data_IF_606164489080
#
_entry.id   IF_606164489080
#
_cell.length_a   1.000
_cell.length_b   1.000
_cell.length_c   1.000
_cell.angle_alpha   90.00
_cell.angle_beta   90.00
_cell.angle_gamma   90.00
#
_symmetry.space_group_name_H-M   'P 1'
#
loop_
_entity.id
_entity.type
_entity.pdbx_description
1 polymer ?
#
# COMPACT_ATOMS: atom_id res chain seq x y z
N UNK A 1 53.80 24.37 25.86
CA UNK A 1 52.59 24.55 26.16
C UNK A 1 51.66 23.65 25.05
N UNK A 2 50.67 22.61 25.71
CA UNK A 2 50.00 21.49 25.62
C UNK A 2 49.34 21.95 24.65
N UNK A 3 48.55 20.95 23.54
CA UNK A 3 47.77 20.42 22.83
C UNK A 3 46.37 20.87 23.30
N UNK A 4 45.35 20.85 22.78
CA UNK A 4 44.04 21.19 22.46
C UNK A 4 43.10 19.70 21.74
N UNK A 5 42.95 18.90 22.33
CA UNK A 5 42.11 18.28 21.46
C UNK A 5 40.80 18.14 20.86
N UNK A 6 40.72 17.78 19.93
CA UNK A 6 39.30 18.34 19.21
C UNK A 6 38.67 16.50 18.77
N UNK A 7 37.94 16.20 19.89
CA UNK A 7 37.22 14.96 19.96
C UNK A 7 35.95 14.92 19.01
N UNK A 8 36.09 14.71 17.76
CA UNK A 8 34.73 14.37 16.75
C UNK A 8 33.67 13.08 17.42
N UNK A 9 33.14 13.37 18.62
CA UNK A 9 31.99 12.31 19.16
C UNK A 9 30.83 13.13 18.41
N UNK A 10 30.84 12.29 17.34
CA UNK A 10 28.95 12.36 16.58
C UNK A 10 28.47 11.63 15.27
N UNK A 11 28.98 9.97 15.43
CA UNK A 11 28.45 9.35 15.03
C UNK A 11 27.17 7.92 15.14
N UNK A 12 27.19 8.57 16.71
CA UNK A 12 26.14 7.21 17.47
C UNK A 12 24.59 7.90 17.57
N UNK A 13 24.52 8.94 17.90
CA UNK A 13 23.14 9.61 17.66
C UNK A 13 22.47 9.55 16.81
N UNK A 14 23.01 9.75 15.39
CA UNK A 14 22.17 9.69 14.35
C UNK A 14 22.00 8.71 13.90
N UNK A 15 22.89 7.66 13.97
CA UNK A 15 22.42 6.41 13.70
C UNK A 15 21.29 5.73 14.54
N UNK A 16 21.18 5.97 15.81
CA UNK A 16 19.99 5.26 16.64
C UNK A 16 18.85 6.11 16.18
N UNK A 17 18.74 7.30 15.81
CA UNK A 17 18.01 8.46 15.30
C UNK A 17 17.44 7.54 13.90
N UNK A 18 17.74 7.31 12.93
CA UNK A 18 17.75 6.47 11.87
C UNK A 18 17.18 5.63 11.90
N UNK A 19 17.88 4.35 12.95
CA UNK A 19 17.06 3.19 12.94
C UNK A 19 15.81 3.42 13.79
N UNK A 20 15.91 4.29 14.33
CA UNK A 20 14.22 4.09 15.48
C UNK A 20 13.62 4.23 14.25
N UNK A 21 13.64 5.86 13.24
CA UNK A 21 12.87 5.77 12.44
C UNK A 21 12.72 5.18 11.44
N UNK A 22 13.79 4.04 11.13
CA UNK A 22 13.12 2.74 9.71
C UNK A 22 12.08 2.17 10.57
N UNK A 23 12.56 1.77 12.03
CA UNK A 23 11.82 1.02 12.73
C UNK A 23 10.18 1.37 12.50
N UNK A 24 9.92 2.76 12.96
CA UNK A 24 8.76 2.95 13.24
C UNK A 24 7.99 3.55 11.80
N UNK A 25 8.58 3.57 10.54
CA UNK A 25 8.23 3.55 9.23
C UNK A 25 8.27 1.96 8.87
N UNK A 26 9.00 0.97 9.12
CA UNK A 26 8.91 -0.06 9.37
C UNK A 26 7.06 -1.13 10.09
N UNK A 27 7.19 -0.31 10.92
CA UNK A 27 5.83 -0.96 12.06
C UNK A 27 4.83 -0.65 11.16
N UNK A 28 4.84 1.31 10.66
CA UNK A 28 3.80 1.78 9.94
C UNK A 28 3.47 1.33 8.66
N UNK A 29 4.37 0.72 7.97
CA UNK A 29 4.58 -0.09 6.60
C UNK A 29 3.52 -1.41 7.16
N UNK A 30 3.81 -2.10 7.73
CA UNK A 30 3.72 -3.45 8.65
C UNK A 30 1.80 -3.28 8.86
N UNK A 31 1.81 -2.27 9.42
CA UNK A 31 0.37 -1.48 10.02
C UNK A 31 -0.74 -0.69 8.55
N UNK A 32 -0.33 -1.24 7.26
CA UNK A 32 -0.45 -1.26 6.30
C UNK A 32 -0.74 -2.26 5.08
N UNK A 33 -0.55 -3.40 5.21
CA UNK A 33 -0.64 -4.47 4.79
C UNK A 33 -1.90 -4.81 4.98
N UNK A 34 -1.90 -5.85 3.98
CA UNK A 34 -3.47 -6.40 3.74
C UNK A 34 -3.45 -7.83 4.81
N UNK A 35 -4.29 -7.35 5.91
CA UNK A 35 -4.48 -8.83 6.89
C UNK A 35 -5.08 -9.66 5.96
N UNK A 36 -5.34 -11.14 6.54
CA UNK A 36 -6.12 -12.21 5.90
C UNK A 36 -7.88 -11.64 6.07
N UNK A 37 -8.66 -10.95 7.21
CA UNK A 37 -9.61 -10.39 7.32
C UNK A 37 -10.02 -9.47 6.21
N UNK A 38 -9.27 -8.45 6.33
CA UNK A 38 -9.27 -7.62 5.10
C UNK A 38 -10.06 -7.93 3.86
N UNK A 39 -9.05 -9.12 3.35
CA UNK A 39 -9.23 -9.55 2.02
C UNK A 39 -10.87 -10.57 1.72
N UNK A 40 -11.01 -10.95 3.04
CA UNK A 40 -12.60 -11.87 3.34
C UNK A 40 -13.31 -10.80 3.31
N UNK A 41 -13.19 -9.62 3.96
CA UNK A 41 -14.15 -8.47 3.96
C UNK A 41 -14.34 -7.98 1.90
N UNK A 42 -13.34 -8.30 1.59
CA UNK A 42 -13.13 -7.69 0.01
C UNK A 42 -13.86 -8.43 -0.97
N UNK A 43 -13.58 -9.89 -0.46
CA UNK A 43 -13.85 -11.00 -1.09
C UNK A 43 -15.50 -11.46 -1.09
N UNK A 44 -16.39 -10.83 -0.06
CA UNK A 44 -17.86 -10.85 0.57
C UNK A 44 -18.58 -9.75 -0.21
N UNK A 45 -17.95 -8.58 -0.54
CA UNK A 45 -18.31 -7.37 -1.61
C UNK A 45 -18.06 -7.88 -2.59
N UNK A 46 -17.15 -8.46 -3.87
CA UNK A 46 -16.99 -8.59 -4.50
C UNK A 46 -17.93 -9.51 -4.66
N UNK A 47 -18.63 -11.10 -4.03
CA UNK A 47 -19.40 -11.72 -4.34
C UNK A 47 -20.86 -11.11 -4.02
N UNK A 48 -21.21 -9.98 -3.50
CA UNK A 48 -22.15 -9.34 -3.46
C UNK A 48 -22.47 -8.32 -5.53
N UNK A 49 -21.24 -8.06 -5.21
CA UNK A 49 -21.27 -7.33 -6.57
C UNK A 49 -21.28 -8.17 -8.02
N UNK A 50 -21.70 -9.58 -7.38
CA UNK A 50 -21.19 -10.24 -8.82
C UNK A 50 -19.84 -10.86 -9.74
N UNK A 51 -18.84 -10.30 -8.99
CA UNK A 51 -17.42 -10.51 -9.83
C UNK A 51 -17.13 -11.70 -9.93
N UNK A 52 -16.27 -11.78 -10.77
CA UNK A 52 -15.48 -12.94 -11.43
C UNK A 52 -14.81 -13.98 -10.37
N UNK A 53 -15.54 -15.24 -10.47
CA UNK A 53 -15.32 -16.15 -9.83
C UNK A 53 -13.49 -16.69 -9.67
N UNK A 54 -13.03 -16.72 -10.55
CA UNK A 54 -11.66 -16.92 -10.95
C UNK A 54 -10.85 -15.61 -10.26
N UNK A 55 -11.28 -14.71 -10.18
CA UNK A 55 -10.68 -13.73 -9.40
C UNK A 55 -11.08 -13.54 -7.62
N UNK A 56 -12.19 -14.11 -7.69
CA UNK A 56 -12.41 -14.72 -6.13
C UNK A 56 -11.75 -15.90 -5.45
N UNK A 57 -11.47 -16.68 -6.24
CA UNK A 57 -10.96 -17.89 -5.53
C UNK A 57 -9.36 -17.45 -5.67
N UNK A 58 -8.59 -16.37 -6.53
CA UNK A 58 -7.38 -15.92 -6.28
C UNK A 58 -6.88 -14.84 -4.87
N UNK A 59 -7.98 -14.50 -4.68
CA UNK A 59 -8.59 -13.81 -3.59
C UNK A 59 -8.22 -14.69 -2.15
N UNK A 60 -9.23 -15.70 -2.84
CA UNK A 60 -9.28 -16.75 -1.12
C UNK A 60 -7.88 -17.19 -1.15
N UNK A 61 -6.87 -17.60 -2.09
CA UNK A 61 -5.55 -18.61 -2.10
C UNK A 61 -4.95 -17.30 -1.51
N UNK A 62 -5.07 -16.16 -1.29
CA UNK A 62 -4.21 -14.92 -0.91
C UNK A 62 -4.56 -14.89 0.54
N UNK A 63 -5.61 -14.77 1.07
CA UNK A 63 -6.12 -14.81 2.25
C UNK A 63 -5.65 -16.32 3.24
N UNK A 64 -5.60 -17.08 2.79
CA UNK A 64 -5.12 -18.44 3.66
C UNK A 64 -3.82 -18.35 3.48
N UNK A 65 -2.56 -17.85 2.71
CA UNK A 65 -1.73 -17.90 2.50
C UNK A 65 -0.96 -16.56 3.63
N UNK A 66 -1.81 -15.60 3.60
CA UNK A 66 -1.17 -14.74 4.98
C UNK A 66 -1.96 -15.24 6.19
N UNK A 67 -3.28 -15.75 6.43
CA UNK A 67 -3.17 -16.44 7.96
C UNK A 67 -1.95 -17.85 8.18
N UNK A 68 -0.74 -17.91 6.99
CA UNK A 68 0.27 -18.47 7.87
C UNK A 68 1.49 -17.93 7.45
N UNK A 69 2.18 -17.37 8.49
CA UNK A 69 2.76 -16.59 9.32
C UNK A 69 4.35 -16.98 8.49
N UNK A 70 4.73 -18.61 8.24
CA UNK A 70 5.70 -18.99 7.72
C UNK A 70 5.48 -18.75 5.73
N UNK A 71 4.70 -19.01 5.42
CA UNK A 71 4.27 -18.50 4.43
C UNK A 71 4.59 -17.18 4.13
N UNK A 72 4.32 -16.19 4.82
CA UNK A 72 4.05 -14.83 4.76
C UNK A 72 5.52 -14.02 3.98
N UNK A 73 7.23 -14.40 4.38
CA UNK A 73 8.26 -14.60 3.73
C UNK A 73 8.67 -15.12 2.43
N UNK A 74 8.10 -16.63 1.99
CA UNK A 74 7.85 -17.51 0.79
C UNK A 74 7.14 -15.95 0.01
N UNK A 75 5.95 -16.08 0.49
CA UNK A 75 4.61 -15.36 -0.43
C UNK A 75 5.63 -13.84 -1.24
N UNK A 76 6.21 -13.30 0.18
CA UNK A 76 7.33 -11.91 -0.10
C UNK A 76 8.09 -12.42 -1.42
N UNK A 77 8.81 -13.82 -1.93
CA UNK A 77 9.51 -14.01 -2.71
C UNK A 77 8.80 -14.35 -4.19
N UNK A 78 8.11 -15.28 -3.89
CA UNK A 78 7.21 -16.23 -5.18
C UNK A 78 6.33 -16.12 -5.49
N UNK A 79 5.58 -15.18 -5.26
CA UNK A 79 4.87 -14.42 -6.24
C UNK A 79 5.09 -12.82 -6.65
N UNK A 80 5.04 -12.28 -7.83
CA UNK A 80 5.13 -10.95 -8.58
C UNK A 80 3.98 -10.02 -7.28
N UNK A 81 4.40 -10.05 -6.20
CA UNK A 81 4.20 -8.98 -5.21
C UNK A 81 3.19 -8.12 -5.86
N UNK A 82 3.81 -7.24 -6.34
CA UNK A 82 3.13 -6.61 -7.19
C UNK A 82 2.31 -6.42 -8.56
N UNK A 83 1.84 -7.68 -8.73
CA UNK A 83 0.93 -7.85 -9.58
C UNK A 83 -0.57 -8.27 -8.58
N UNK A 84 -0.49 -8.90 -7.59
CA UNK A 84 -1.31 -9.45 -6.86
C UNK A 84 -1.54 -8.31 -5.56
N UNK A 85 -0.82 -7.44 -5.17
CA UNK A 85 -1.36 -6.72 -4.33
C UNK A 85 -2.31 -5.54 -5.03
N UNK A 86 -1.44 -5.08 -6.61
CA UNK A 86 -2.16 -4.21 -7.53
C UNK A 86 -3.38 -4.67 -7.87
N UNK A 87 -3.89 -6.19 -7.71
CA UNK A 87 -5.06 -6.56 -8.19
C UNK A 87 -6.05 -6.24 -7.04
N UNK A 88 -5.24 -6.65 -5.68
CA UNK A 88 -6.52 -6.35 -4.53
C UNK A 88 -6.68 -4.62 -4.31
N UNK A 89 -5.21 -3.75 -4.63
CA UNK A 89 -5.82 -2.38 -4.53
C UNK A 89 -6.82 -1.96 -5.45
N UNK A 90 -6.53 -2.50 -6.89
CA UNK A 90 -7.77 -2.10 -7.79
C UNK A 90 -8.99 -2.68 -7.69
N UNK A 91 -9.19 -3.88 -7.40
CA UNK A 91 -10.81 -4.38 -6.67
C UNK A 91 -10.90 -4.07 -4.97
N UNK A 92 -10.31 -3.23 -4.38
CA UNK A 92 -10.70 -2.52 -2.94
C UNK A 92 -11.42 -1.41 -3.46
N UNK A 93 -10.71 -0.59 -4.58
CA UNK A 93 -10.98 0.30 -5.06
C UNK A 93 -12.56 0.46 -5.54
N UNK A 94 -12.41 -0.39 -6.73
CA UNK A 94 -13.90 -0.58 -7.06
C UNK A 94 -15.05 -1.35 -6.35
N UNK A 95 -14.46 -2.48 -5.47
CA UNK A 95 -15.93 -2.84 -4.72
C UNK A 95 -16.01 -2.18 -3.48
N UNK A 96 -14.88 -1.83 -2.76
CA UNK A 96 -15.09 -0.92 -1.68
C UNK A 96 -14.30 -2.11 -0.59
N UNK A 97 -13.91 -1.72 0.61
CA UNK A 97 -13.25 -3.05 0.97
C UNK A 97 -12.46 -1.87 2.39
N UNK A 98 -12.90 -2.57 3.82
CA UNK A 98 -12.38 -2.10 5.49
C UNK A 98 -10.88 -1.57 4.95
N UNK A 99 -10.35 -2.27 3.89
CA UNK A 99 -8.56 -2.72 3.90
C UNK A 99 -8.40 -0.86 2.67
N UNK A 100 -9.21 -0.89 1.72
CA UNK A 100 -9.12 0.52 0.96
C UNK A 100 -9.06 1.79 1.89
N UNK A 101 -10.41 1.60 2.98
CA UNK A 101 -9.94 2.26 3.81
C UNK A 101 -9.42 2.79 4.88
N UNK A 102 -8.43 1.45 5.34
CA UNK A 102 -7.30 1.84 5.96
C UNK A 102 -6.48 2.18 5.29
N UNK A 103 -5.65 2.10 4.09
CA UNK A 103 -4.59 2.54 3.56
C UNK A 103 -5.07 3.73 3.23
N UNK A 104 -5.78 4.70 3.08
CA UNK A 104 -6.39 6.16 2.39
C UNK A 104 -6.40 6.51 3.72
N UNK A 105 -7.36 6.21 4.60
CA UNK A 105 -7.30 6.72 5.95
C UNK A 105 -6.26 7.55 7.02
N UNK A 106 -5.11 6.77 6.50
CA UNK A 106 -3.84 7.45 7.31
C UNK A 106 -3.15 8.26 6.59
N UNK A 107 -3.22 8.65 5.37
CA UNK A 107 -2.99 9.54 4.27
C UNK A 107 -3.38 11.08 4.44
N UNK A 108 -4.32 11.10 4.28
CA UNK A 108 -5.01 12.10 4.33
C UNK A 108 -6.88 11.95 4.35
N UNK A 109 -7.63 12.63 4.95
CA UNK A 109 -8.80 12.75 5.75
C UNK A 109 -9.59 13.56 3.92
N UNK A 110 -8.73 14.50 3.05
CA UNK A 110 -9.60 14.54 2.11
C UNK A 110 -8.93 13.53 1.06
N UNK A 111 -8.12 12.61 0.82
CA UNK A 111 -7.62 12.03 -0.58
C UNK A 111 -8.65 10.82 -0.09
N UNK A 112 -8.85 10.43 1.44
CA UNK A 112 -9.97 9.24 1.66
C UNK A 112 -11.35 9.58 1.10
N UNK A 113 -11.63 10.47 1.51
CA UNK A 113 -12.91 11.35 0.88
C UNK A 113 -13.14 11.14 -0.11
N UNK A 114 -11.79 11.52 -0.95
CA UNK A 114 -12.09 11.82 -2.75
C UNK A 114 -11.99 10.05 -3.32
N UNK A 115 -11.12 9.54 -2.65
CA UNK A 115 -11.26 8.04 -3.02
C UNK A 115 -12.29 7.05 -2.78
N UNK A 116 -13.25 7.50 -1.74
CA UNK A 116 -14.29 6.59 -1.46
C UNK A 116 -15.41 7.55 -2.40
N UNK A 117 -15.39 8.52 -3.31
CA UNK A 117 -16.39 8.92 -4.24
C UNK A 117 -15.78 8.60 -5.82
N UNK A 118 -14.56 8.41 -5.85
CA UNK A 118 -13.91 8.27 -7.13
C UNK A 118 -12.88 6.81 -7.36
N UNK A 119 -13.72 5.70 -6.44
CA UNK A 119 -12.43 4.45 -6.84
C UNK A 119 -12.83 3.75 -7.57
N UNK A 120 -13.57 3.98 -8.50
CA UNK A 120 -13.87 3.09 -9.74
C UNK A 120 -12.89 3.66 -10.61
N UNK A 121 -12.51 5.35 -10.71
CA UNK A 121 -11.56 6.46 -11.49
C UNK A 121 -10.31 6.17 -11.69
N UNK A 122 -9.94 6.04 -10.01
CA UNK A 122 -8.73 5.89 -9.84
C UNK A 122 -7.99 4.40 -9.88
N UNK A 123 -9.14 3.12 -9.79
CA UNK A 123 -9.08 1.88 -10.03
C UNK A 123 -8.58 1.98 -11.83
N UNK A 124 -9.07 2.75 -12.45
CA UNK A 124 -9.00 2.25 -13.83
C UNK A 124 -7.60 3.02 -13.88
N UNK A 125 -7.57 4.58 -13.51
CA UNK A 125 -6.00 5.01 -13.83
C UNK A 125 -4.73 4.26 -13.41
N UNK A 126 -5.32 3.04 -12.30
CA UNK A 126 -3.93 2.25 -11.52
C UNK A 126 -3.80 1.23 -12.82
N UNK A 127 -4.63 0.97 -13.30
CA UNK A 127 -5.03 -0.18 -14.37
C UNK A 127 -4.26 -0.32 -15.76
N UNK A 128 -4.36 1.09 -16.35
CA UNK A 128 -3.44 1.75 -17.08
C UNK A 128 -2.02 1.88 -16.96
N UNK A 129 -1.48 1.98 -15.96
CA UNK A 129 -0.33 2.20 -15.65
C UNK A 129 0.51 0.82 -15.95
N UNK A 130 1.93 1.14 -16.98
CA UNK A 130 2.60 0.36 -17.29
C UNK A 130 4.14 0.19 -16.32
N UNK A 131 4.29 1.14 -15.88
CA UNK A 131 5.33 1.08 -14.63
C UNK A 131 5.02 1.49 -13.14
N UNK A 132 5.52 0.48 -12.05
CA UNK A 132 5.25 0.67 -11.07
C UNK A 132 5.80 1.60 -10.13
N UNK A 133 5.36 2.79 -10.18
CA UNK A 133 6.51 3.60 -9.21
C UNK A 133 5.29 4.31 -8.88
N UNK A 134 5.73 5.45 -7.41
CA UNK A 134 4.87 6.44 -7.34
C UNK A 134 4.76 7.71 -7.99
N UNK A 135 5.47 8.04 -9.17
CA UNK A 135 5.49 9.40 -9.90
C UNK A 135 4.29 8.63 -11.14
N UNK A 136 4.70 7.42 -11.39
CA UNK A 136 3.80 7.11 -12.33
C UNK A 136 2.23 6.59 -12.19
N UNK A 137 2.10 6.19 -10.85
CA UNK A 137 0.91 6.08 -10.27
C UNK A 137 0.06 7.58 -10.85
N UNK A 138 0.90 8.24 -9.69
CA UNK A 138 0.36 9.94 -9.60
C UNK A 138 -0.04 11.09 -11.03
N UNK A 139 0.84 10.17 -12.34
CA UNK A 139 1.09 10.79 -13.37
C UNK A 139 -0.38 10.50 -13.78
N UNK A 140 -0.71 8.97 -13.52
CA UNK A 140 -1.70 8.38 -14.28
C UNK A 140 -2.96 8.75 -13.88
N UNK A 141 -3.00 9.12 -12.02
CA UNK A 141 -4.09 9.83 -11.62
C UNK A 141 -4.62 10.98 -11.76
N UNK A 142 -3.23 11.96 -12.07
CA UNK A 142 -3.65 13.02 -12.45
C UNK A 142 -4.51 13.41 -13.96
N UNK A 143 -3.60 12.38 -14.85
CA UNK A 143 -4.17 12.42 -16.48
C UNK A 143 -5.74 11.79 -16.32
N UNK A 144 -6.14 10.96 -15.39
CA UNK A 144 -7.38 11.08 -15.29
C UNK A 144 -8.32 12.09 -14.46
N UNK A 145 -7.47 13.11 -14.07
CA UNK A 145 -7.99 14.42 -13.35
C UNK A 145 -8.38 13.89 -11.86
N UNK A 146 -7.74 13.10 -10.93
CA UNK A 146 -7.31 13.56 -9.86
C UNK A 146 -6.77 14.74 -9.34
N UNK A 147 -7.16 15.29 -8.29
CA UNK A 147 -5.75 16.94 -8.14
C UNK A 147 -4.87 16.40 -7.90
N UNK A 148 -3.93 17.02 -7.97
CA UNK A 148 -1.99 16.84 -8.39
C UNK A 148 -2.19 16.20 -6.51
N UNK A 149 -2.56 17.00 -5.80
CA UNK A 149 -1.91 16.96 -3.99
C UNK A 149 -2.69 15.20 -3.73
N UNK A 150 -3.92 15.02 -4.23
CA UNK A 150 -4.68 14.08 -3.85
C UNK A 150 -3.94 12.82 -4.41
N UNK A 151 -3.60 13.15 -5.62
CA UNK A 151 -3.28 12.25 -6.33
C UNK A 151 -1.42 11.32 -6.12
N UNK A 152 -0.83 11.91 -5.66
CA UNK A 152 0.46 11.72 -4.88
C UNK A 152 0.33 11.29 -3.30
N UNK A 153 -0.58 11.63 -2.81
CA UNK A 153 -1.27 11.14 -0.86
C UNK A 153 -1.54 9.76 -1.42
N UNK A 154 -1.90 9.30 -2.43
CA UNK A 154 -2.73 7.91 -2.64
C UNK A 154 -1.44 7.58 -3.40
N UNK A 155 -1.11 7.52 -4.90
CA UNK A 155 0.32 6.66 -4.91
C UNK A 155 1.58 6.58 -3.93
N UNK A 156 1.74 7.45 -3.19
CA UNK A 156 2.60 7.08 -1.62
C UNK A 156 1.91 5.99 -0.73
N UNK A 157 0.88 6.17 -0.44
CA UNK A 157 0.09 5.20 0.35
C UNK A 157 -0.11 3.68 -0.56
N UNK A 158 -0.14 3.67 -1.87
CA UNK A 158 -0.05 2.49 -2.18
C UNK A 158 1.34 2.28 -2.63
N UNK A 159 2.45 2.94 -2.83
CA UNK A 159 3.97 2.18 -2.97
C UNK A 159 3.92 1.48 -1.79
N UNK A 160 3.53 2.32 -0.49
CA UNK A 160 3.97 1.83 0.91
C UNK A 160 3.28 0.33 1.46
N UNK A 161 2.45 0.09 0.76
CA UNK A 161 2.02 -1.37 0.53
C UNK A 161 2.67 -2.37 -0.63
N UNK A 162 2.97 -1.45 -1.67
CA UNK A 162 3.65 -2.70 -2.71
C UNK A 162 4.97 -3.02 -2.05
N UNK A 163 5.94 -2.69 -1.04
CA UNK A 163 7.00 -2.56 -0.21
C UNK A 163 7.17 -3.85 0.36
#
# INVERSE_FOLDING_TARGET
>A
MAAVAVGVAAPAASAVEAHRERAVAGQAAEALQPTAEDVRDLISRMRADGADADRIREFEQYARQLENPAAHQRVKRALGMGTIVRKLIVAGLRHGGSWAGKIVGKVSKKSGAFLSRNGNKIADAIEDVEGWSETALAVAMVKAGVPTDVAHDIAKAIMMVAL
#
